data_IF_434065673948
#
_entry.id   IF_434065673948
#
_cell.length_a   1.000
_cell.length_b   1.000
_cell.length_c   1.000
_cell.angle_alpha   90.00
_cell.angle_beta   90.00
_cell.angle_gamma   90.00
#
_symmetry.space_group_name_H-M   'P 1'
#
loop_
_entity.id
_entity.type
_entity.pdbx_description
1 polymer ?
#
# COMPACT_ATOMS: atom_id res chain seq x y z
N UNK A 1 -13.81 -4.54 4.11
CA UNK A 1 -14.80 -3.87 2.70
C UNK A 1 -12.97 -3.32 2.06
N UNK A 2 -13.02 -3.92 0.76
CA UNK A 2 -12.31 -3.37 -0.08
C UNK A 2 -11.90 -2.27 -0.18
N UNK A 3 -11.24 -2.20 -0.74
CA UNK A 3 -10.94 -0.40 -1.19
C UNK A 3 -12.03 0.40 -2.15
N UNK A 4 -12.86 1.56 -1.95
CA UNK A 4 -13.49 2.06 -3.13
C UNK A 4 -13.07 1.97 -4.10
N UNK A 5 -13.75 2.39 -5.68
CA UNK A 5 -12.92 2.34 -6.58
C UNK A 5 -12.63 4.04 -6.90
N UNK A 6 -13.31 4.78 -5.34
CA UNK A 6 -12.50 6.12 -5.53
C UNK A 6 -11.07 5.89 -4.71
N UNK A 7 -11.14 5.30 -3.97
CA UNK A 7 -9.72 5.07 -3.03
C UNK A 7 -8.98 4.51 -4.18
N UNK A 8 -9.22 3.18 -4.85
CA UNK A 8 -8.39 2.54 -5.90
C UNK A 8 -7.68 3.57 -7.12
N UNK A 9 -8.80 4.58 -7.43
CA UNK A 9 -8.40 5.12 -8.26
C UNK A 9 -7.41 6.39 -8.32
N UNK A 10 -7.65 6.91 -6.92
CA UNK A 10 -6.85 8.11 -6.04
C UNK A 10 -5.38 7.14 -6.02
N UNK A 11 -5.41 6.19 -5.36
CA UNK A 11 -3.88 5.31 -5.43
C UNK A 11 -3.44 4.80 -6.54
N UNK A 12 -4.07 4.28 -7.46
CA UNK A 12 -3.62 4.28 -8.98
C UNK A 12 -3.37 5.12 -9.68
N UNK A 13 -3.34 6.46 -9.06
CA UNK A 13 -2.90 7.82 -9.79
C UNK A 13 -1.48 7.98 -9.36
N UNK A 14 -1.23 7.91 -8.00
CA UNK A 14 -0.09 7.75 -7.72
C UNK A 14 1.35 7.32 -8.36
N UNK A 15 2.73 7.92 -8.61
CA UNK A 15 3.75 7.37 -9.73
C UNK A 15 3.90 6.22 -8.48
N UNK A 16 4.30 4.39 -9.20
CA UNK A 16 4.23 3.34 -8.60
C UNK A 16 3.54 2.44 -7.87
N UNK A 17 2.41 3.18 -7.56
CA UNK A 17 1.39 2.45 -6.96
C UNK A 17 0.59 1.86 -8.01
N UNK A 18 0.61 0.81 -8.60
CA UNK A 18 0.00 -0.15 -9.81
C UNK A 18 -1.22 -1.03 -9.07
N UNK A 19 -1.96 -1.82 -9.74
CA UNK A 19 -3.17 -2.31 -9.17
C UNK A 19 -2.51 -3.81 -8.36
N UNK A 20 -1.39 -4.35 -8.67
CA UNK A 20 -0.89 -5.26 -7.75
C UNK A 20 -0.34 -4.97 -6.69
N UNK A 21 0.04 -3.51 -5.96
CA UNK A 21 0.06 -2.64 -4.72
C UNK A 21 -1.36 -2.49 -4.28
N UNK A 22 -2.06 -2.02 -4.58
CA UNK A 22 -3.22 -2.16 -3.97
C UNK A 22 -3.94 -3.82 -3.70
N UNK A 23 -3.94 -4.97 -4.74
CA UNK A 23 -3.88 -6.20 -4.31
C UNK A 23 -3.03 -6.56 -2.98
N UNK A 24 -2.14 -6.60 -2.88
CA UNK A 24 -1.25 -6.77 -1.96
C UNK A 24 -1.50 -6.02 -0.59
N UNK A 25 -2.15 -5.23 -0.45
CA UNK A 25 -2.72 -4.25 0.26
C UNK A 25 -3.91 -5.32 1.27
N UNK A 26 -4.59 -5.48 0.19
CA UNK A 26 -5.98 -6.10 0.20
C UNK A 26 -5.72 -7.75 0.98
N UNK A 27 -4.89 -8.34 0.28
CA UNK A 27 -4.04 -9.56 1.09
C UNK A 27 -3.57 -9.58 2.28
N UNK A 28 -2.81 -8.36 2.57
CA UNK A 28 -2.05 -8.25 3.95
C UNK A 28 -3.29 -7.48 4.78
N UNK A 29 -4.52 -7.35 5.01
CA UNK A 29 -5.27 -6.79 5.46
C UNK A 29 -5.85 -5.56 5.58
N UNK A 30 -5.21 -4.54 4.40
CA UNK A 30 -5.48 -3.28 4.43
C UNK A 30 -6.33 -3.05 3.47
N UNK A 31 -7.32 -2.79 3.95
CA UNK A 31 -8.85 -2.58 3.11
C UNK A 31 -9.42 -1.55 2.54
N UNK A 32 -8.58 -0.27 3.57
CA UNK A 32 -9.35 1.11 3.82
C UNK A 32 -8.54 2.16 3.83
N UNK A 33 -8.31 2.66 3.58
CA UNK A 33 -7.55 4.29 3.53
C UNK A 33 -7.08 4.77 5.07
N UNK A 34 -8.36 4.16 6.17
CA UNK A 34 -8.30 4.62 7.29
C UNK A 34 -7.28 3.50 8.25
N UNK A 35 -7.28 2.04 7.55
CA UNK A 35 -5.90 1.13 7.97
C UNK A 35 -4.44 1.71 7.59
N UNK A 36 -4.60 1.90 6.27
CA UNK A 36 -3.72 2.68 5.68
C UNK A 36 -2.82 3.87 6.04
N UNK A 37 -4.05 4.63 6.67
CA UNK A 37 -3.37 5.52 7.28
C UNK A 37 -2.47 5.90 8.67
N UNK A 38 -2.88 4.58 9.56
CA UNK A 38 -2.67 4.09 10.58
C UNK A 38 -1.47 3.13 10.73
N UNK A 39 -1.15 2.63 9.39
CA UNK A 39 0.13 1.56 9.38
C UNK A 39 1.45 2.51 8.57
N UNK A 40 2.50 2.25 9.26
CA UNK A 40 3.83 2.72 8.48
C UNK A 40 4.41 1.71 7.07
N UNK A 41 5.13 2.80 6.25
CA UNK A 41 5.51 2.11 4.81
C UNK A 41 6.29 1.00 5.39
N UNK A 42 7.33 0.66 6.35
CA UNK A 42 7.77 -0.28 6.95
C UNK A 42 7.04 -1.35 6.96
N UNK A 43 6.21 -1.13 8.07
CA UNK A 43 5.53 -1.98 8.57
C UNK A 43 4.53 -2.71 7.41
N UNK A 44 4.11 -2.32 6.42
CA UNK A 44 3.06 -2.59 5.96
C UNK A 44 4.11 -3.25 4.56
N UNK A 45 5.32 -2.53 4.01
CA UNK A 45 6.41 -3.39 3.38
C UNK A 45 6.83 -4.64 3.95
N UNK A 46 7.44 -4.64 5.26
CA UNK A 46 7.34 -5.93 6.08
C UNK A 46 6.13 -7.30 6.60
N UNK A 47 5.01 -6.58 6.32
CA UNK A 47 4.16 -7.71 6.21
C UNK A 47 3.82 -8.39 4.99
N UNK A 48 3.91 -7.37 3.44
CA UNK A 48 3.95 -7.67 2.34
C UNK A 48 5.37 -8.62 1.87
N UNK A 49 6.27 -8.27 2.14
CA UNK A 49 7.27 -8.94 2.13
C UNK A 49 7.01 -10.71 3.45
N UNK A 50 7.08 -10.35 3.98
CA UNK A 50 6.63 -11.87 4.97
C UNK A 50 5.77 -12.82 4.36
N UNK A 51 4.52 -12.02 3.84
CA UNK A 51 3.56 -12.91 3.34
C UNK A 51 4.35 -13.79 1.82
N UNK A 52 4.75 -12.82 1.06
CA UNK A 52 5.35 -13.39 -0.36
C UNK A 52 6.56 -14.09 0.20
N UNK A 53 6.84 -14.27 1.16
CA UNK A 53 8.35 -14.59 1.30
C UNK A 53 9.61 -14.21 0.92
N UNK A 54 9.67 -12.60 0.14
CA UNK A 54 10.55 -11.95 -0.49
C UNK A 54 10.81 -10.38 -0.10
N UNK A 55 11.94 -10.15 0.01
CA UNK A 55 12.63 -8.99 0.49
C UNK A 55 12.30 -7.96 -0.56
N UNK A 56 11.97 -8.24 -1.89
CA UNK A 56 11.69 -7.06 -2.72
C UNK A 56 10.90 -5.82 -2.17
N UNK A 57 9.70 -5.88 -1.26
CA UNK A 57 9.26 -4.81 -0.74
C UNK A 57 9.87 -3.79 0.24
N UNK A 58 10.56 -4.77 1.36
CA UNK A 58 11.78 -3.99 2.11
C UNK A 58 12.67 -3.26 2.20
N UNK A 59 13.29 -3.70 0.76
CA UNK A 59 14.51 -3.36 0.18
C UNK A 59 14.32 -2.53 -1.17
N UNK A 60 13.24 -2.82 -1.37
CA UNK A 60 13.21 -1.63 -2.53
C UNK A 60 12.55 -0.10 -2.70
N UNK A 61 13.63 0.39 -2.76
CA UNK A 61 13.15 2.27 -2.60
C UNK A 61 11.52 2.69 -3.11
N UNK A 62 11.50 1.49 -4.38
CA UNK A 62 10.46 2.11 -4.96
C UNK A 62 9.23 1.87 -4.21
N UNK A 63 9.33 0.54 -4.08
CA UNK A 63 7.85 -0.10 -3.02
C UNK A 63 7.56 0.40 -1.80
N UNK A 64 8.89 1.31 -1.04
CA UNK A 64 8.86 2.46 0.17
C UNK A 64 8.12 3.54 -0.55
N UNK A 65 8.52 3.92 -1.46
CA UNK A 65 8.07 5.54 -2.11
C UNK A 65 6.68 5.40 -2.54
N UNK A 66 5.91 4.21 -2.77
CA UNK A 66 4.71 3.53 -3.29
C UNK A 66 3.61 3.81 -1.91
N UNK A 67 3.91 2.67 -0.94
CA UNK A 67 3.16 2.69 0.02
C UNK A 67 3.62 4.26 0.63
N UNK A 68 4.28 4.83 0.75
CA UNK A 68 4.51 6.16 1.59
C UNK A 68 3.35 6.85 1.07
N UNK A 69 3.60 7.02 -0.11
CA UNK A 69 2.79 7.65 -1.37
C UNK A 69 1.37 7.46 -0.70
N UNK A 70 1.24 5.83 -0.97
CA UNK A 70 -0.03 5.62 -0.58
C UNK A 70 -0.70 6.26 0.46
N UNK A 71 0.11 6.26 1.79
CA UNK A 71 -0.41 6.57 3.18
C UNK A 71 0.01 7.86 2.96
N UNK A 72 0.20 8.96 2.32
CA UNK A 72 -0.03 10.36 2.50
C UNK A 72 -1.13 10.19 1.78
N UNK A 73 -1.51 9.80 0.72
CA UNK A 73 -2.83 9.87 -0.35
C UNK A 73 -4.05 10.09 0.50
N UNK A 74 -3.75 8.37 1.76
CA UNK A 74 -5.13 8.10 2.73
C UNK A 74 -5.19 9.28 3.65
N UNK A 75 -4.04 9.65 4.11
CA UNK A 75 -4.19 11.11 5.52
C UNK A 75 -4.82 12.08 4.46
N UNK A 76 -4.72 12.33 3.69
CA UNK A 76 -5.13 13.25 2.72
C UNK A 76 -6.82 13.61 2.35
N UNK A 77 -7.85 12.24 2.19
CA UNK A 77 -9.16 12.19 2.28
C UNK A 77 -8.94 11.79 0.51
#
# INVERSE_FOLDING_TARGET
MPFNEQERSALLALKGVGPTVIKRFEEVGIESFEDLAGFDANTIAERVASMLHSNCWKNSPQAKAAITAAITRAKQG
#
